data_IF_412800149339
#
_entry.id   IF_412800149339
#
_cell.length_a   1.000
_cell.length_b   1.000
_cell.length_c   1.000
_cell.angle_alpha   90.00
_cell.angle_beta   90.00
_cell.angle_gamma   90.00
#
_symmetry.space_group_name_H-M   'P 1'
#
loop_
_entity.id
_entity.type
_entity.pdbx_description
1 polymer ?
#
# COMPACT_ATOMS: atom_id res chain seq x y z
N UNK A 1 -7.65 13.07 4.17
CA UNK A 1 -7.17 12.77 5.19
C UNK A 1 -7.61 13.54 6.06
N UNK A 2 -8.17 15.04 6.73
CA UNK A 2 -8.40 15.11 7.94
C UNK A 2 -9.67 14.34 8.06
N UNK A 3 -10.96 14.11 6.91
CA UNK A 3 -12.20 13.64 7.32
C UNK A 3 -12.38 12.02 7.51
N UNK A 4 -10.91 11.20 6.96
CA UNK A 4 -11.44 10.01 6.84
C UNK A 4 -10.67 9.44 8.25
N UNK A 5 -9.37 10.29 9.17
CA UNK A 5 -9.22 10.29 10.13
C UNK A 5 -10.26 10.41 11.31
N UNK A 6 -11.12 11.53 10.96
CA UNK A 6 -12.16 11.62 11.47
C UNK A 6 -13.68 10.81 11.72
N UNK A 7 -13.65 10.26 10.01
CA UNK A 7 -14.61 9.11 10.54
C UNK A 7 -14.13 7.81 11.17
N UNK A 8 -12.67 7.32 11.14
CA UNK A 8 -12.08 6.19 11.98
C UNK A 8 -12.16 6.37 13.23
N UNK A 9 -11.92 7.69 14.02
CA UNK A 9 -12.22 8.32 15.27
C UNK A 9 -13.57 7.78 15.37
N UNK A 10 -14.48 8.04 14.60
CA UNK A 10 -15.84 8.13 14.60
C UNK A 10 -16.29 6.44 15.16
N UNK A 11 -15.78 5.83 14.08
CA UNK A 11 -15.96 4.20 14.29
C UNK A 11 -15.10 3.84 15.82
N UNK A 12 -14.20 4.24 15.87
CA UNK A 12 -13.38 3.82 17.68
C UNK A 12 -14.42 3.82 18.43
N UNK A 13 -15.34 5.19 18.48
CA UNK A 13 -16.30 5.17 19.42
C UNK A 13 -17.42 4.23 19.15
N UNK A 14 -17.36 3.35 18.31
CA UNK A 14 -19.03 3.51 18.22
C UNK A 14 -18.26 1.32 18.08
N UNK A 15 -17.97 1.10 19.30
CA UNK A 15 -17.79 -0.36 19.10
C UNK A 15 -18.13 -1.68 18.87
N UNK A 16 -17.88 -2.03 16.92
CA UNK A 16 -18.15 -2.78 16.70
C UNK A 16 -16.91 -3.49 16.21
N UNK A 17 -16.09 -4.54 16.31
CA UNK A 17 -14.93 -4.78 16.09
C UNK A 17 -14.95 -5.35 14.80
N UNK A 18 -15.98 -6.11 14.66
CA UNK A 18 -16.23 -6.18 12.84
C UNK A 18 -16.27 -5.52 12.17
N UNK A 19 -17.62 -4.12 12.50
CA UNK A 19 -16.98 -3.16 11.80
C UNK A 19 -15.59 -2.23 11.52
N UNK A 20 -15.25 -2.10 12.72
CA UNK A 20 -13.64 -1.34 12.56
C UNK A 20 -12.88 -2.12 11.72
N UNK A 21 -12.81 -3.44 11.64
CA UNK A 21 -12.02 -4.18 10.99
C UNK A 21 -11.99 -4.28 9.44
N UNK A 22 -13.53 -4.04 8.76
CA UNK A 22 -14.16 -3.75 7.59
C UNK A 22 -13.26 -2.35 7.15
N UNK A 23 -13.74 -1.33 7.85
CA UNK A 23 -13.77 -0.24 8.11
C UNK A 23 -11.82 -0.01 7.82
N UNK A 24 -10.90 -0.52 8.74
CA UNK A 24 -9.61 -0.22 7.96
C UNK A 24 -9.51 -1.16 6.96
N UNK A 25 -9.59 -2.54 6.64
CA UNK A 25 -9.82 -2.65 5.46
C UNK A 25 -9.83 -1.80 4.32
N UNK A 26 -11.07 -1.76 4.34
CA UNK A 26 -11.68 -0.41 3.37
C UNK A 26 -10.73 0.34 3.11
N UNK A 27 -10.28 1.38 4.31
CA UNK A 27 -9.34 2.43 4.34
C UNK A 27 -8.12 1.89 3.58
N UNK A 28 -7.34 1.10 4.25
CA UNK A 28 -6.43 0.84 3.43
C UNK A 28 -6.45 0.00 2.12
N UNK A 29 -7.82 -0.24 1.87
CA UNK A 29 -7.50 -0.40 0.60
C UNK A 29 -8.21 0.87 -0.75
N UNK A 30 -8.62 1.75 0.17
CA UNK A 30 -8.82 3.34 -0.49
C UNK A 30 -8.05 4.27 -0.82
N UNK A 31 -6.82 4.17 -0.45
CA UNK A 31 -5.49 4.80 -0.54
C UNK A 31 -5.79 5.22 -1.56
N UNK A 32 -5.34 6.83 -2.03
CA UNK A 32 -5.11 7.66 -3.45
C UNK A 32 -4.09 7.05 -3.60
N UNK A 33 -3.90 6.11 -4.84
CA UNK A 33 -2.59 5.57 -5.19
C UNK A 33 -1.68 6.40 -6.16
N UNK A 34 -0.43 6.81 -5.67
CA UNK A 34 0.51 7.95 -5.87
C UNK A 34 0.80 7.83 -7.28
N UNK A 35 0.77 8.90 -8.51
CA UNK A 35 0.87 8.45 -9.89
C UNK A 35 2.09 9.05 -10.21
N UNK A 36 3.13 9.04 -9.49
CA UNK A 36 4.58 8.87 -9.72
C UNK A 36 5.14 8.33 -8.60
N UNK A 37 6.16 8.02 -8.75
CA UNK A 37 7.49 7.85 -7.49
C UNK A 37 8.19 8.80 -6.87
N UNK A 38 7.99 9.63 -7.31
CA UNK A 38 8.54 11.02 -6.12
C UNK A 38 7.56 11.04 -5.48
N UNK A 39 6.02 11.32 -5.33
CA UNK A 39 4.80 11.67 -4.39
C UNK A 39 4.83 10.03 -3.68
N UNK A 40 5.05 9.05 -3.98
CA UNK A 40 4.97 7.49 -3.47
C UNK A 40 5.99 7.88 -2.56
N UNK A 41 6.93 8.17 -2.76
CA UNK A 41 8.51 8.58 -1.76
C UNK A 41 8.02 9.37 -0.70
N UNK A 42 7.51 10.29 -0.75
CA UNK A 42 7.36 11.29 0.27
C UNK A 42 6.44 10.89 1.19
N UNK A 43 5.88 10.31 1.28
CA UNK A 43 4.43 9.48 1.87
C UNK A 43 5.38 8.07 2.36
N UNK A 44 5.46 8.04 3.87
CA UNK A 44 6.15 6.33 4.39
C UNK A 44 5.00 6.14 4.45
N UNK A 45 3.98 6.01 4.36
CA UNK A 45 2.99 5.29 4.72
C UNK A 45 2.70 4.33 3.02
N UNK A 46 3.27 5.03 2.23
CA UNK A 46 3.12 4.16 0.43
C UNK A 46 4.31 3.34 0.60
N UNK A 47 5.43 4.00 1.42
CA UNK A 47 6.79 3.00 1.20
C UNK A 47 6.31 1.91 1.94
N UNK A 48 6.00 1.85 3.19
CA UNK A 48 5.42 1.20 3.82
C UNK A 48 4.93 -0.39 3.16
N UNK A 49 3.91 0.19 2.70
CA UNK A 49 2.54 -1.04 2.25
C UNK A 49 3.39 -1.32 0.81
N UNK A 50 3.83 -0.65 0.28
CA UNK A 50 4.80 -1.38 -1.17
C UNK A 50 5.74 -2.57 -0.63
N UNK A 51 6.31 -1.93 0.50
CA UNK A 51 7.58 -2.79 0.94
C UNK A 51 6.75 -4.34 1.60
N UNK A 52 5.41 -4.05 1.88
CA UNK A 52 4.74 -5.02 3.08
C UNK A 52 4.23 -5.95 1.24
N UNK A 53 3.58 -5.51 0.45
CA UNK A 53 3.06 -5.91 -0.59
C UNK A 53 4.27 -6.59 -1.35
N UNK A 54 5.48 -5.92 -1.46
CA UNK A 54 6.77 -6.70 -2.32
C UNK A 54 7.29 -8.04 -1.25
N UNK A 55 7.04 -7.69 0.18
CA UNK A 55 6.97 -9.22 0.93
C UNK A 55 6.03 -9.96 0.49
N UNK A 56 4.81 -9.98 0.84
CA UNK A 56 3.92 -10.89 0.33
C UNK A 56 4.00 -11.91 -0.77
N UNK A 57 4.58 -10.84 -2.00
CA UNK A 57 5.09 -11.28 -3.59
C UNK A 57 6.04 -12.57 -2.89
N UNK A 58 6.94 -12.40 -2.49
CA UNK A 58 7.97 -13.33 -2.18
C UNK A 58 7.41 -14.55 -1.10
N UNK A 59 6.49 -14.22 -0.58
CA UNK A 59 5.86 -15.36 0.82
C UNK A 59 4.87 -16.47 -0.39
N UNK A 60 4.32 -15.59 -1.09
CA UNK A 60 3.06 -16.26 -1.95
C UNK A 60 4.36 -17.25 -3.55
N UNK A 61 5.74 -16.69 -3.19
CA UNK A 61 6.37 -17.25 -4.43
C UNK A 61 6.09 -17.44 -5.89
N UNK A 62 5.20 -15.77 -6.00
CA UNK A 62 4.79 -15.08 -7.42
C UNK A 62 6.12 -14.59 -7.77
N UNK A 63 6.45 -14.29 -7.40
CA UNK A 63 7.84 -13.00 -8.52
C UNK A 63 9.35 -13.87 -7.64
N UNK A 64 10.00 -13.35 -8.85
CA UNK A 64 11.57 -13.96 -8.17
C UNK A 64 12.56 -12.62 -8.98
N UNK A 65 13.40 -12.14 -7.85
CA UNK A 65 14.07 -11.00 -8.07
C UNK A 65 15.25 -12.04 -9.12
N UNK A 66 15.35 -11.15 -10.35
CA UNK A 66 16.74 -11.48 -11.15
C UNK A 66 17.65 -10.48 -11.42
N UNK A 67 18.76 -10.73 -11.56
CA UNK A 67 19.93 -9.53 -12.23
C UNK A 67 19.63 -9.40 -13.71
N UNK A 68 19.34 -8.08 -13.79
CA UNK A 68 19.38 -7.60 -15.16
C UNK A 68 19.58 -8.33 -16.10
N UNK A 69 19.46 -8.92 -16.90
CA UNK A 69 20.73 -9.66 -18.19
C UNK A 69 21.53 -8.64 -19.53
N UNK A 70 22.65 -8.65 -19.24
CA UNK A 70 23.90 -7.73 -19.96
C UNK A 70 22.97 -7.49 -21.39
N UNK A 71 23.05 -6.08 -21.45
CA UNK A 71 22.75 -5.71 -22.83
C UNK A 71 21.27 -5.63 -22.75
N UNK A 72 20.11 -5.87 -21.92
CA UNK A 72 19.08 -5.68 -22.41
C UNK A 72 18.74 -3.97 -21.22
N UNK A 73 17.87 -3.33 -21.91
CA UNK A 73 17.16 -2.25 -20.64
C UNK A 73 16.06 -2.57 -20.07
N UNK A 74 16.38 -2.51 -18.60
CA UNK A 74 15.59 -2.72 -17.96
C UNK A 74 14.08 -2.03 -18.40
N UNK A 75 12.92 -2.75 -17.92
CA UNK A 75 11.75 -2.25 -18.74
C UNK A 75 11.49 -0.62 -17.10
N UNK A 76 11.82 0.23 -18.41
CA UNK A 76 11.38 1.46 -17.31
C UNK A 76 9.89 1.69 -17.60
N UNK A 77 8.84 1.71 -16.03
CA UNK A 77 7.94 2.19 -16.11
C UNK A 77 7.77 3.84 -16.30
N UNK A 78 6.88 4.43 -17.24
CA UNK A 78 7.08 6.13 -17.18
C UNK A 78 6.63 6.53 -16.03
#
# INVERSE_FOLDING_TARGET
>A
MMEEQSFIATIHQKTDLALLQVCLFSCFLSQVEPKNVSDALQDLSWVEAMQEEHLQFKIQKVWTLVNCPKGVRPIRTK
#
